data_IF_442093820272
#
_entry.id   IF_442093820272
#
_cell.length_a   1.000
_cell.length_b   1.000
_cell.length_c   1.000
_cell.angle_alpha   90.00
_cell.angle_beta   90.00
_cell.angle_gamma   90.00
#
_symmetry.space_group_name_H-M   'P 1'
#
loop_
_entity.id
_entity.type
_entity.pdbx_description
1 polymer ?
#
# COMPACT_ATOMS: atom_id res chain seq x y z
N UNK A 1 -16.79 -13.97 17.71
CA UNK A 1 -15.82 -14.55 17.16
C UNK A 1 -15.25 -12.79 16.49
N UNK A 2 -13.79 -12.69 17.01
CA UNK A 2 -13.94 -11.34 16.83
C UNK A 2 -12.78 -11.64 14.95
N UNK A 3 -13.46 -10.79 14.10
CA UNK A 3 -12.47 -10.22 12.87
C UNK A 3 -11.71 -9.07 13.37
N UNK A 4 -11.82 -8.66 13.98
CA UNK A 4 -11.00 -7.77 14.60
C UNK A 4 -10.00 -8.30 15.89
N UNK A 5 -8.61 -8.82 15.78
CA UNK A 5 -7.60 -9.35 17.03
C UNK A 5 -7.30 -8.39 17.37
N UNK A 6 -6.62 -7.13 16.77
CA UNK A 6 -6.00 -5.99 16.91
C UNK A 6 -6.97 -5.41 18.06
N UNK A 7 -8.06 -5.02 17.74
CA UNK A 7 -9.06 -4.26 18.18
C UNK A 7 -8.24 -2.77 17.16
N UNK A 8 -7.92 -2.77 16.37
CA UNK A 8 -8.02 -1.53 15.16
C UNK A 8 -9.38 -0.41 15.19
N UNK A 9 -8.99 0.09 14.82
CA UNK A 9 -9.81 1.63 15.27
C UNK A 9 -10.43 1.77 13.76
N UNK A 10 -9.55 1.81 12.77
CA UNK A 10 -9.68 1.83 11.22
C UNK A 10 -11.11 1.39 10.52
N UNK A 11 -11.22 -0.20 10.72
CA UNK A 11 -11.81 -1.03 10.44
C UNK A 11 -12.22 -2.48 11.56
N UNK A 12 -13.34 -2.96 11.34
CA UNK A 12 -14.23 -3.66 11.86
C UNK A 12 -13.49 -5.12 11.53
N UNK A 13 -12.79 -5.12 10.59
CA UNK A 13 -12.19 -6.02 9.45
C UNK A 13 -10.61 -5.90 9.56
N UNK A 14 -9.59 -5.81 10.58
CA UNK A 14 -8.34 -5.64 10.99
C UNK A 14 -7.81 -6.77 10.88
N UNK A 15 -6.79 -7.32 9.98
CA UNK A 15 -6.72 -8.61 10.31
C UNK A 15 -4.85 -8.90 9.81
N UNK A 16 -4.40 -9.93 10.28
CA UNK A 16 -3.05 -9.92 9.84
C UNK A 16 -2.61 -10.47 8.19
N UNK A 17 -1.80 -9.89 7.21
CA UNK A 17 -2.22 -10.09 6.17
C UNK A 17 -1.50 -11.75 5.44
N UNK A 18 -1.05 -12.46 6.67
CA UNK A 18 -1.11 -14.09 6.61
C UNK A 18 -2.42 -14.41 6.70
N UNK A 19 -3.62 -14.24 7.28
CA UNK A 19 -5.30 -14.44 7.20
C UNK A 19 -5.72 -13.98 6.06
N UNK A 20 -5.18 -12.89 4.95
CA UNK A 20 -5.79 -12.44 3.99
C UNK A 20 -5.08 -13.66 3.43
N UNK A 21 -4.01 -14.18 3.01
CA UNK A 21 -3.31 -14.65 2.07
C UNK A 21 -4.14 -16.16 2.24
N UNK A 22 -4.45 -16.69 3.33
CA UNK A 22 -5.04 -18.28 3.73
C UNK A 22 -6.57 -18.36 3.14
N UNK A 23 -6.91 -17.28 3.30
CA UNK A 23 -8.63 -16.78 2.60
C UNK A 23 -8.68 -17.02 1.37
N UNK A 24 -7.50 -15.83 0.36
CA UNK A 24 -7.25 -16.14 -0.87
C UNK A 24 -7.11 -17.18 -1.68
N UNK A 25 -6.01 -17.73 -0.96
CA UNK A 25 -5.36 -19.36 -1.38
C UNK A 25 -6.65 -20.00 -1.22
N UNK A 26 -7.43 -20.22 0.11
CA UNK A 26 -8.78 -21.33 -0.20
C UNK A 26 -9.68 -21.05 -1.49
N UNK A 27 -10.23 -19.68 -2.10
CA UNK A 27 -10.74 -19.39 -2.55
C UNK A 27 -10.48 -19.69 -4.26
N UNK A 28 -9.27 -20.23 -4.11
CA UNK A 28 -8.41 -20.07 -5.59
C UNK A 28 -7.81 -21.51 -5.56
N UNK A 29 -8.02 -22.25 -4.21
CA UNK A 29 -7.84 -23.78 -4.83
C UNK A 29 -8.54 -24.62 -5.57
N UNK A 30 -9.75 -24.61 -5.42
CA UNK A 30 -11.06 -25.72 -6.45
C UNK A 30 -10.34 -25.12 -8.12
N UNK A 31 -10.01 -23.81 -8.24
CA UNK A 31 -9.40 -23.79 -9.56
C UNK A 31 -8.05 -24.36 -9.97
N UNK A 32 -7.03 -23.85 -8.69
CA UNK A 32 -5.60 -24.07 -8.51
C UNK A 32 -6.09 -25.75 -8.81
N UNK A 33 -6.77 -26.65 -8.43
CA UNK A 33 -7.04 -28.03 -8.09
C UNK A 33 -7.37 -28.80 -9.62
N UNK A 34 -8.47 -28.08 -10.36
CA UNK A 34 -8.93 -28.21 -11.49
C UNK A 34 -7.90 -27.38 -12.89
N UNK A 35 -6.86 -27.16 -12.87
CA UNK A 35 -5.63 -26.71 -13.64
C UNK A 35 -6.99 -25.41 -14.17
N UNK A 36 -7.45 -25.05 -14.06
CA UNK A 36 -8.34 -23.59 -14.65
C UNK A 36 -7.43 -22.41 -14.27
N UNK A 37 -6.58 -22.31 -13.06
CA UNK A 37 -5.87 -21.30 -12.70
C UNK A 37 -4.57 -21.64 -11.90
N UNK A 38 -3.47 -20.68 -12.82
CA UNK A 38 -2.00 -21.19 -12.70
C UNK A 38 -1.69 -19.70 -11.54
N UNK A 39 -1.19 -19.79 -10.31
CA UNK A 39 -0.66 -18.68 -9.81
C UNK A 39 1.08 -18.46 -9.80
N UNK A 40 1.65 -17.97 -10.97
CA UNK A 40 3.11 -17.40 -10.41
C UNK A 40 3.53 -16.68 -9.45
N UNK A 41 3.51 -16.74 -8.18
CA UNK A 41 4.03 -15.95 -7.41
C UNK A 41 5.79 -15.29 -7.75
N UNK A 42 6.32 -14.27 -7.10
CA UNK A 42 7.90 -13.79 -7.15
C UNK A 42 7.53 -13.36 -8.59
N UNK A 43 6.76 -13.37 -9.45
CA UNK A 43 7.35 -12.76 -11.38
C UNK A 43 6.56 -11.48 -11.65
N UNK A 44 7.55 -10.94 -12.33
CA UNK A 44 7.07 -9.14 -12.64
C UNK A 44 7.33 -9.45 -14.24
N UNK A 45 6.32 -9.13 -14.66
CA UNK A 45 6.32 -8.60 -16.43
C UNK A 45 7.21 -7.70 -16.82
N UNK A 46 8.01 -8.00 -17.92
CA UNK A 46 9.43 -7.50 -18.34
C UNK A 46 8.94 -6.76 -19.62
N UNK A 47 8.37 -7.45 -20.55
CA UNK A 47 8.08 -7.10 -21.84
C UNK A 47 6.59 -7.82 -22.16
N UNK A 48 6.10 -6.45 -23.31
CA UNK A 48 4.93 -7.27 -24.01
C UNK A 48 5.19 -7.36 -25.91
N UNK A 49 4.51 -8.20 -25.88
CA UNK A 49 4.79 -8.25 -27.74
C UNK A 49 3.49 -7.81 -27.97
N UNK A 50 3.40 -7.22 -29.12
CA UNK A 50 2.05 -6.40 -29.57
C UNK A 50 2.39 -6.49 -31.23
N UNK A 51 0.87 -6.85 -31.97
CA UNK A 51 0.80 -6.65 -33.34
C UNK A 51 -0.16 -5.44 -33.58
N UNK A 52 0.01 -4.51 -34.00
CA UNK A 52 -0.91 -3.54 -34.30
C UNK A 52 -1.82 -3.49 -32.99
N UNK A 53 -3.12 -3.70 -32.82
CA UNK A 53 -3.66 -3.07 -31.42
C UNK A 53 -3.97 -4.10 -30.33
N UNK A 54 -3.34 -5.05 -30.57
CA UNK A 54 -3.51 -6.67 -29.97
C UNK A 54 -2.15 -7.03 -29.40
N UNK A 55 -2.46 -7.21 -28.00
CA UNK A 55 -1.36 -8.04 -26.92
C UNK A 55 -1.05 -9.54 -27.44
N UNK A 56 -0.31 -10.03 -28.21
CA UNK A 56 0.02 -11.50 -28.49
C UNK A 56 0.68 -11.90 -27.33
N UNK A 57 1.45 -11.59 -26.22
CA UNK A 57 2.11 -12.08 -25.44
C UNK A 57 3.41 -11.44 -24.35
N UNK A 58 2.95 -11.52 -23.29
CA UNK A 58 3.57 -10.83 -22.21
C UNK A 58 5.34 -11.87 -21.95
N UNK A 59 6.23 -11.22 -21.61
CA UNK A 59 7.03 -12.16 -20.95
C UNK A 59 7.39 -11.52 -19.45
N UNK A 60 7.24 -12.84 -18.71
CA UNK A 60 7.46 -12.44 -17.48
C UNK A 60 8.47 -13.24 -16.79
N UNK A 61 9.19 -12.30 -15.92
CA UNK A 61 10.54 -12.49 -14.85
C UNK A 61 9.91 -13.34 -13.54
N UNK A 62 10.81 -14.75 -13.75
CA UNK A 62 10.87 -15.54 -12.25
C UNK A 62 11.84 -14.13 -11.62
N UNK A 63 11.75 -13.83 -10.14
CA UNK A 63 12.13 -12.77 -9.15
C UNK A 63 13.85 -13.48 -8.59
N UNK A 64 13.46 -15.17 -8.66
CA UNK A 64 14.40 -15.64 -7.73
C UNK A 64 15.45 -16.02 -8.54
N UNK A 65 15.04 -17.08 -9.71
CA UNK A 65 16.14 -17.74 -10.42
C UNK A 65 16.55 -16.82 -11.93
N UNK A 66 15.82 -15.58 -11.80
CA UNK A 66 15.76 -14.98 -13.49
C UNK A 66 15.43 -15.11 -14.64
N UNK A 67 14.96 -16.63 -14.92
CA UNK A 67 14.45 -16.86 -15.58
C UNK A 67 12.75 -16.36 -16.15
N UNK A 68 13.22 -16.15 -17.56
CA UNK A 68 11.65 -16.32 -17.85
C UNK A 68 10.92 -16.79 -18.92
N UNK A 69 9.78 -16.64 -18.91
CA UNK A 69 9.13 -17.15 -19.75
C UNK A 69 7.77 -16.38 -20.38
N UNK A 70 7.30 -16.50 -21.77
CA UNK A 70 6.30 -16.14 -22.26
C UNK A 70 4.72 -17.08 -22.30
N UNK A 71 4.09 -15.57 -21.82
CA UNK A 71 2.49 -16.56 -21.91
C UNK A 71 1.76 -15.90 -22.84
N UNK A 72 1.36 -16.57 -23.81
CA UNK A 72 -0.06 -16.02 -24.60
C UNK A 72 -1.09 -16.22 -24.11
N UNK A 73 -2.19 -15.67 -24.81
CA UNK A 73 -3.55 -15.57 -24.14
C UNK A 73 -4.71 -14.43 -25.00
N UNK A 74 -5.58 -14.79 -25.36
CA UNK A 74 -6.59 -14.14 -25.72
C UNK A 74 -6.55 -13.06 -25.25
N UNK A 75 -7.38 -12.53 -23.91
CA UNK A 75 -7.19 -11.24 -22.84
C UNK A 75 -6.04 -11.56 -21.72
N UNK A 76 -5.52 -9.96 -21.90
CA UNK A 76 -4.42 -9.38 -21.06
C UNK A 76 -5.28 -8.81 -19.77
N UNK A 77 -5.07 -8.62 -18.49
CA UNK A 77 -5.82 -7.78 -17.54
C UNK A 77 -4.57 -7.45 -16.78
N UNK A 78 -4.56 -6.04 -16.18
CA UNK A 78 -3.65 -5.55 -15.69
C UNK A 78 -4.62 -4.84 -14.94
N UNK A 79 -3.82 -5.27 -13.24
CA UNK A 79 -4.14 -5.53 -12.37
C UNK A 79 -3.31 -4.80 -11.28
N UNK A 80 -1.94 -4.43 -12.19
CA UNK A 80 -0.89 -4.11 -11.58
C UNK A 80 -1.27 -2.46 -10.78
N UNK A 81 -0.45 -2.27 -9.22
CA UNK A 81 -0.52 -0.87 -8.97
C UNK A 81 -0.21 0.26 -9.49
N UNK A 82 0.42 0.21 -10.43
CA UNK A 82 1.45 1.07 -11.19
C UNK A 82 0.17 1.23 -12.65
N UNK A 83 -0.45 -0.01 -13.39
CA UNK A 83 -0.56 -0.06 -14.54
C UNK A 83 0.97 -0.69 -15.39
N UNK A 84 1.19 -1.66 -14.89
CA UNK A 84 2.91 -2.06 -15.54
C UNK A 84 2.75 -2.41 -17.14
N UNK A 85 1.74 -2.61 -17.04
CA UNK A 85 1.53 -2.88 -18.55
C UNK A 85 1.35 -2.01 -20.02
N UNK A 86 0.46 -0.92 -19.36
CA UNK A 86 0.46 0.14 -20.27
C UNK A 86 1.91 0.60 -20.88
N UNK A 87 2.77 0.87 -20.57
CA UNK A 87 3.97 1.45 -21.09
C UNK A 87 5.03 0.06 -21.95
N UNK A 88 4.51 -0.86 -21.45
CA UNK A 88 5.19 -2.29 -22.15
C UNK A 88 4.36 -2.68 -23.18
N UNK A 89 3.39 -2.16 -23.60
CA UNK A 89 1.85 -2.37 -24.64
C UNK A 89 2.00 -1.52 -25.49
N UNK A 90 2.47 0.13 -24.74
CA UNK A 90 2.37 1.05 -25.68
C UNK A 90 0.96 1.76 -25.65
N UNK A 91 0.09 1.00 -24.76
CA UNK A 91 -1.41 1.52 -24.65
C UNK A 91 -0.98 3.09 -24.04
N UNK A 92 -2.02 3.91 -24.80
CA UNK A 92 -2.47 5.08 -24.72
C UNK A 92 -2.76 4.90 -22.99
N UNK A 93 -2.35 6.34 -22.03
CA UNK A 93 -2.60 6.46 -21.26
C UNK A 93 -2.26 7.47 -20.47
N UNK A 94 -3.10 8.02 -19.67
CA UNK A 94 -3.38 9.19 -18.42
C UNK A 94 -2.62 9.24 -17.20
N UNK A 95 -2.04 10.66 -16.77
CA UNK A 95 -1.35 10.57 -14.87
C UNK A 95 -2.19 11.71 -14.89
N UNK A 96 -2.25 12.00 -13.34
CA UNK A 96 -2.53 13.00 -12.82
C UNK A 96 -3.82 13.55 -13.20
N UNK A 97 -4.37 14.62 -13.00
CA UNK A 97 -5.75 15.48 -13.09
C UNK A 97 -5.49 15.81 -14.72
N UNK A 98 -7.32 15.25 -14.92
CA UNK A 98 -7.48 15.41 -16.50
C UNK A 98 -7.96 17.03 -16.55
N UNK A 99 -8.50 17.40 -17.83
CA UNK A 99 -9.46 18.77 -17.47
C UNK A 99 -11.13 18.49 -18.02
N UNK A 100 -11.48 19.45 -17.21
CA UNK A 100 -12.92 19.58 -18.00
C UNK A 100 -13.53 19.59 -19.46
N UNK A 101 -12.31 19.84 -19.75
CA UNK A 101 -12.63 19.77 -21.61
C UNK A 101 -12.27 18.38 -22.08
N UNK A 102 -11.54 17.52 -21.31
CA UNK A 102 -11.08 16.11 -21.78
C UNK A 102 -12.42 15.31 -21.64
N UNK A 103 -12.57 15.35 -20.28
CA UNK A 103 -13.71 14.26 -19.60
C UNK A 103 -15.23 14.88 -19.54
N UNK A 104 -15.31 16.15 -19.23
CA UNK A 104 -16.67 16.65 -18.96
C UNK A 104 -17.51 16.44 -17.37
N UNK A 105 -16.49 16.18 -16.48
CA UNK A 105 -16.48 15.95 -15.60
C UNK A 105 -16.94 17.41 -14.55
N UNK A 106 -18.24 17.08 -13.87
CA UNK A 106 -18.71 18.27 -13.04
C UNK A 106 -17.04 18.90 -12.28
N UNK A 107 -16.16 18.23 -11.43
CA UNK A 107 -15.32 19.25 -10.84
C UNK A 107 -14.04 18.49 -11.11
N UNK A 108 -13.96 18.12 -12.31
CA UNK A 108 -12.60 18.70 -13.22
C UNK A 108 -12.23 20.21 -13.38
N UNK A 109 -10.90 19.84 -12.99
CA UNK A 109 -10.60 21.55 -13.69
C UNK A 109 -10.09 21.92 -14.70
N UNK A 110 -10.34 23.11 -14.82
CA UNK A 110 -10.08 23.75 -16.38
C UNK A 110 -8.79 23.70 -17.19
N UNK A 111 -7.56 23.29 -16.69
CA UNK A 111 -6.70 22.38 -17.19
C UNK A 111 -6.26 21.63 -16.14
N UNK A 112 -5.72 20.28 -17.56
CA UNK A 112 -5.25 18.97 -16.96
C UNK A 112 -3.82 19.03 -16.13
N UNK A 113 -3.48 18.83 -15.48
CA UNK A 113 -1.96 18.65 -14.32
C UNK A 113 -1.69 17.38 -14.28
N UNK A 114 -0.98 16.78 -15.79
CA UNK A 114 -0.33 15.40 -15.27
C UNK A 114 0.80 15.12 -14.37
N UNK A 115 0.91 16.03 -13.06
CA UNK A 115 1.85 16.12 -12.11
C UNK A 115 0.74 15.60 -10.75
N UNK A 116 0.13 16.07 -10.69
CA UNK A 116 -1.54 15.73 -9.66
C UNK A 116 -1.61 14.37 -9.42
N UNK A 117 -0.39 13.40 -9.27
CA UNK A 117 -0.88 11.93 -8.75
C UNK A 117 -1.33 12.18 -7.43
N UNK A 118 -2.14 11.41 -7.11
CA UNK A 118 -2.74 10.95 -5.57
C UNK A 118 -1.29 10.50 -4.82
N UNK A 119 -1.25 10.70 -3.95
CA UNK A 119 -0.14 10.43 -2.80
C UNK A 119 -0.32 8.38 -2.65
N UNK A 120 1.01 8.32 -2.10
CA UNK A 120 0.74 6.50 -1.94
C UNK A 120 1.30 6.47 -0.62
N UNK A 121 0.82 5.99 0.24
CA UNK A 121 1.08 5.03 1.47
C UNK A 121 2.12 3.74 1.45
N UNK A 122 2.97 3.85 2.21
CA UNK A 122 4.22 2.69 2.59
C UNK A 122 3.34 1.73 3.78
N UNK A 123 2.78 0.86 3.34
CA UNK A 123 2.52 -0.12 4.87
C UNK A 123 3.68 -1.07 5.21
N UNK A 124 3.78 -1.13 6.17
CA UNK A 124 4.71 -2.31 7.22
C UNK A 124 4.41 -2.69 8.22
N UNK A 125 4.33 -4.19 8.82
CA UNK A 125 3.91 -4.50 10.38
C UNK A 125 4.76 -3.98 10.90
N UNK A 126 4.73 -3.47 12.22
CA UNK A 126 5.90 -2.64 13.89
C UNK A 126 4.90 -3.54 14.83
N UNK A 127 6.30 -4.05 15.71
CA UNK A 127 5.59 -4.80 16.77
C UNK A 127 6.46 -3.51 18.06
N UNK A 128 5.72 -4.07 19.38
CA UNK A 128 6.21 -3.58 20.39
C UNK A 128 6.57 -4.66 21.48
N UNK A 129 7.44 -4.40 21.95
CA UNK A 129 8.17 -5.57 23.30
C UNK A 129 8.79 -4.63 24.00
N UNK A 130 7.59 -4.63 24.91
CA UNK A 130 8.31 -3.96 26.19
C UNK A 130 9.46 -4.53 26.90
N UNK A 131 10.75 -3.32 27.49
CA UNK A 131 11.79 -3.52 28.01
C UNK A 131 12.87 -4.42 26.95
N UNK A 132 12.80 -4.47 25.75
CA UNK A 132 13.47 -4.76 24.98
C UNK A 132 14.13 -3.56 24.07
N UNK A 133 15.12 -3.73 23.24
CA UNK A 133 15.90 -2.65 22.90
C UNK A 133 16.54 -3.33 21.30
N UNK A 134 15.38 -3.11 20.51
CA UNK A 134 15.95 -3.35 19.07
C UNK A 134 16.60 -2.14 18.03
N UNK A 135 17.38 -1.36 18.45
CA UNK A 135 17.87 0.21 17.54
C UNK A 135 18.83 -0.41 16.82
N UNK A 136 18.48 -0.17 15.60
CA UNK A 136 19.03 -0.40 14.33
C UNK A 136 20.43 0.40 13.96
N UNK A 137 21.78 0.32 13.77
CA UNK A 137 22.52 1.00 13.02
C UNK A 137 21.97 2.43 12.26
N UNK A 138 22.03 3.34 12.41
CA UNK A 138 21.62 4.80 11.77
C UNK A 138 21.62 4.84 10.36
N UNK A 139 20.81 4.70 9.53
CA UNK A 139 20.52 5.05 8.22
C UNK A 139 21.89 6.10 7.64
N UNK A 140 22.52 6.17 6.78
CA UNK A 140 23.28 7.14 6.02
C UNK A 140 22.85 8.64 6.31
N UNK A 141 21.21 8.64 5.82
CA UNK A 141 20.34 9.88 5.21
C UNK A 141 19.06 10.06 6.30
N UNK A 142 19.33 9.22 7.42
CA UNK A 142 19.05 9.56 8.51
C UNK A 142 18.28 11.13 8.98
N UNK A 143 19.62 11.64 9.49
CA UNK A 143 19.54 13.01 9.75
C UNK A 143 18.83 14.43 8.75
N UNK A 144 19.42 14.10 7.37
CA UNK A 144 18.60 14.83 6.49
C UNK A 144 17.29 14.65 6.43
N UNK A 145 16.81 13.05 6.37
CA UNK A 145 15.06 12.91 6.49
C UNK A 145 14.72 13.03 7.72
N UNK A 146 15.14 12.86 8.58
CA UNK A 146 14.45 13.74 9.79
C UNK A 146 14.36 15.08 9.94
N UNK A 147 15.23 16.33 9.09
CA UNK A 147 14.93 17.50 9.51
C UNK A 147 14.31 17.92 8.01
N UNK A 148 13.81 17.15 7.18
CA UNK A 148 13.69 17.69 5.74
C UNK A 148 12.09 18.31 6.29
N UNK A 149 12.27 19.52 5.13
CA UNK A 149 10.69 20.41 5.44
C UNK A 149 10.35 20.09 3.53
N UNK A 150 9.22 19.38 2.78
CA UNK A 150 9.35 20.05 2.02
C UNK A 150 8.61 20.97 1.43
N UNK A 151 9.14 22.12 0.02
CA UNK A 151 8.79 23.10 -0.29
C UNK A 151 7.65 22.71 -1.03
N UNK A 152 6.30 22.91 -0.94
CA UNK A 152 4.92 23.21 -1.41
C UNK A 152 4.92 23.92 -1.74
N UNK A 153 3.34 24.20 -2.52
CA UNK A 153 2.94 25.19 -2.96
C UNK A 153 1.95 25.80 -2.26
N UNK A 154 1.54 25.26 -1.22
CA UNK A 154 1.19 25.54 0.06
C UNK A 154 1.89 25.46 0.84
N UNK A 155 2.51 26.35 1.95
CA UNK A 155 3.44 26.11 2.70
C UNK A 155 3.04 24.56 3.91
N UNK A 156 4.08 23.69 3.62
CA UNK A 156 3.45 22.92 5.05
C UNK A 156 3.98 23.11 6.11
N UNK A 157 3.58 23.26 7.64
CA UNK A 157 3.98 23.51 8.59
C UNK A 157 4.89 22.27 9.36
N UNK A 158 5.89 22.10 8.83
CA UNK A 158 6.37 20.83 9.43
C UNK A 158 7.67 20.32 8.92
N UNK A 159 8.18 19.49 9.26
CA UNK A 159 8.96 18.17 8.43
C UNK A 159 8.17 16.98 8.06
N UNK A 160 8.74 16.53 6.68
CA UNK A 160 7.56 15.54 6.25
C UNK A 160 7.67 14.26 7.01
N UNK A 161 8.50 14.06 7.57
CA UNK A 161 8.76 12.85 8.71
C UNK A 161 8.27 13.13 10.41
N UNK A 162 6.22 13.21 10.12
CA UNK A 162 6.61 13.58 11.68
C UNK A 162 4.70 13.41 11.83
N UNK A 163 4.26 13.30 12.94
CA UNK A 163 2.71 12.97 13.60
C UNK A 163 1.65 14.18 12.91
N UNK A 164 1.86 14.76 11.93
CA UNK A 164 0.83 15.22 11.60
C UNK A 164 0.26 15.33 10.25
N UNK A 165 -1.32 15.39 9.98
CA UNK A 165 -2.16 15.15 8.80
C UNK A 165 -2.69 16.69 8.48
N UNK A 166 -2.94 16.87 7.17
CA UNK A 166 -3.58 18.44 7.30
C UNK A 166 -5.48 17.33 7.54
N UNK A 167 -5.68 18.37 7.92
CA UNK A 167 -7.55 17.48 8.25
C UNK A 167 -7.65 18.35 7.10
N UNK A 168 -8.79 17.49 6.15
CA UNK A 168 -9.30 17.38 5.25
C UNK A 168 -10.56 18.97 4.94
N UNK A 169 -10.89 19.58 5.98
CA UNK A 169 -12.29 20.35 5.71
C UNK A 169 -11.49 21.37 6.42
N UNK A 170 -10.69 21.90 6.98
CA UNK A 170 -9.68 23.28 7.18
C UNK A 170 -8.21 23.05 6.44
N UNK A 171 -8.08 22.25 6.02
CA UNK A 171 -6.56 22.20 5.30
C UNK A 171 -5.26 22.42 6.68
N UNK A 172 -6.15 22.76 8.09
CA UNK A 172 -4.75 23.05 8.83
C UNK A 172 -3.90 21.78 9.72
N UNK A 173 -2.92 21.83 10.26
CA UNK A 173 -2.46 20.79 10.55
C UNK A 173 -2.66 20.13 11.82
N UNK A 174 -3.13 18.89 11.65
CA UNK A 174 -3.77 18.07 13.01
C UNK A 174 -2.80 17.19 13.25
N UNK A 175 -2.32 17.43 14.50
CA UNK A 175 -1.30 16.29 15.00
C UNK A 175 -1.81 14.79 15.46
N UNK A 176 -1.29 13.78 15.15
CA UNK A 176 -1.46 12.01 15.55
C UNK A 176 -0.65 11.67 16.37
N UNK A 177 -1.40 10.85 17.60
CA UNK A 177 -0.43 10.84 18.42
C UNK A 177 0.28 8.84 18.36
N UNK A 178 1.11 8.21 18.48
CA UNK A 178 1.93 7.34 18.02
C UNK A 178 2.34 6.88 19.64
N UNK A 179 1.54 5.97 20.38
CA UNK A 179 1.64 5.83 21.81
C UNK A 179 1.44 4.24 22.09
N UNK A 180 2.46 3.40 21.98
CA UNK A 180 2.38 1.64 21.67
C UNK A 180 1.59 1.28 23.23
N UNK A 181 1.60 2.12 24.54
CA UNK A 181 0.81 1.81 25.66
C UNK A 181 -0.50 1.69 25.23
N UNK A 182 -1.20 2.30 24.29
CA UNK A 182 -2.65 2.90 23.86
C UNK A 182 -3.27 3.83 24.28
N UNK A 183 -2.51 4.62 24.89
CA UNK A 183 -3.00 5.83 25.81
C UNK A 183 -3.50 6.47 24.70
N UNK A 184 -5.04 7.56 25.02
CA UNK A 184 -5.61 8.60 24.44
C UNK A 184 -4.85 10.02 24.66
N UNK A 185 -4.92 10.83 24.22
CA UNK A 185 -4.04 11.81 24.47
C UNK A 185 -5.07 13.17 23.47
N UNK A 186 -6.35 13.09 24.47
CA UNK A 186 -7.60 13.99 24.02
C UNK A 186 -8.33 13.50 22.67
N UNK A 187 -8.61 14.31 22.12
CA UNK A 187 -9.16 13.64 20.66
C UNK A 187 -8.35 13.74 19.30
N UNK A 188 -7.05 13.40 19.95
CA UNK A 188 -5.89 12.65 18.85
C UNK A 188 -6.15 11.52 18.73
N UNK A 189 -6.59 11.35 17.11
CA UNK A 189 -5.93 9.92 17.17
C UNK A 189 -4.92 8.65 16.88
N UNK A 190 -4.66 7.99 17.50
CA UNK A 190 -3.54 7.30 17.96
C UNK A 190 -3.19 6.35 16.73
N UNK A 191 -1.90 6.42 16.22
CA UNK A 191 -1.96 5.21 15.00
C UNK A 191 -1.63 4.24 15.35
N UNK A 192 -1.06 4.01 16.65
CA UNK A 192 -1.00 2.47 17.04
C UNK A 192 -2.28 1.57 17.34
N UNK A 193 -3.39 2.44 17.62
CA UNK A 193 -4.33 1.66 17.71
C UNK A 193 -5.23 1.83 16.02
N UNK A 194 -4.72 2.60 15.09
CA UNK A 194 -5.58 2.77 14.22
C UNK A 194 -5.67 1.69 13.14
N UNK A 195 -4.49 0.35 13.11
CA UNK A 195 -4.76 -0.32 11.85
C UNK A 195 -3.90 -1.59 13.14
N UNK A 196 -3.88 -1.48 14.26
CA UNK A 196 -3.55 -2.44 14.93
C UNK A 196 -4.37 -4.04 14.65
N UNK A 197 -3.14 -4.69 14.23
CA UNK A 197 -3.90 -5.88 13.84
C UNK A 197 -3.86 -7.22 14.83
N UNK A 198 -2.71 -7.05 15.86
CA UNK A 198 -2.78 -7.55 16.86
C UNK A 198 -2.44 -7.17 18.22
N UNK A 199 -3.76 -7.42 19.02
CA UNK A 199 -4.04 -7.09 20.51
C UNK A 199 -3.22 -8.35 21.49
N UNK A 200 -2.08 -8.24 22.22
CA UNK A 200 -1.50 -9.50 22.54
C UNK A 200 -2.28 -9.66 23.77
N UNK A 201 -3.25 -9.19 24.54
CA UNK A 201 -4.63 -9.62 25.35
C UNK A 201 -5.79 -10.12 24.76
N UNK A 202 -5.50 -10.45 23.58
CA UNK A 202 -6.86 -11.04 23.22
C UNK A 202 -6.52 -12.43 22.80
N UNK A 203 -4.83 -12.76 23.13
CA UNK A 203 -4.36 -14.21 23.21
C UNK A 203 -4.14 -14.91 24.28
N UNK A 204 -4.00 -15.81 24.27
CA UNK A 204 -3.26 -16.74 25.13
C UNK A 204 -1.60 -16.38 25.71
N UNK A 205 -1.60 -16.31 26.71
CA UNK A 205 -0.10 -15.52 27.32
C UNK A 205 0.82 -16.10 26.63
N UNK A 206 1.89 -15.19 26.14
CA UNK A 206 3.07 -15.71 25.75
C UNK A 206 3.09 -16.03 24.17
N UNK A 207 1.50 -15.71 23.47
CA UNK A 207 1.81 -16.07 22.38
C UNK A 207 2.44 -15.26 21.53
N UNK A 208 1.82 -14.12 21.79
CA UNK A 208 2.81 -12.83 21.31
C UNK A 208 3.50 -12.07 22.06
N UNK A 209 4.70 -11.74 21.99
CA UNK A 209 5.47 -10.90 22.67
C UNK A 209 5.01 -9.36 23.02
N UNK A 210 4.39 -8.85 21.80
CA UNK A 210 3.93 -7.67 21.81
C UNK A 210 2.55 -7.42 21.19
N UNK A 211 2.03 -6.34 20.97
CA UNK A 211 1.51 -5.83 20.01
C UNK A 211 1.57 -5.51 18.88
N UNK A 212 0.86 -5.81 17.60
CA UNK A 212 1.31 -5.51 15.95
C UNK A 212 0.51 -4.76 15.52
N UNK A 213 0.86 -3.39 14.81
CA UNK A 213 -0.05 -2.47 13.91
C UNK A 213 0.51 -2.54 12.81
#
# INVERSE_FOLDING_TARGET
QYLNPGSGSVSKLCHEPQVAISVLMEMMAPYISAQKLVLLTEHKVVNAAVEKDEVRSVNVKNLRNKQTVTLSGSYFVDATELGDLLPLTGTEYVTGTESKAQTNELHAPDKANPKNNQAFTMCFAIDYAPGEDWTIKKPAEYDFWKEFVPKMRIPWSGKMIGLHYSDPRTLKPKELGFHPDGRQTGSMLNLWNYRKIINRENFVPGFYKGDIT
#
